data_IF_356273064937
#
_entry.id   IF_356273064937
#
_cell.length_a   1.000
_cell.length_b   1.000
_cell.length_c   1.000
_cell.angle_alpha   90.00
_cell.angle_beta   90.00
_cell.angle_gamma   90.00
#
_symmetry.space_group_name_H-M   'P 1'
#
loop_
_entity.id
_entity.type
_entity.pdbx_description
1 polymer ?
#
# COMPACT_ATOMS: atom_id res chain seq x y z
N UNK A 1 -9.70 7.44 -21.68
CA UNK A 1 -9.02 5.82 -21.74
C UNK A 1 -7.84 6.29 -21.42
N UNK A 2 -7.69 6.16 -20.04
CA UNK A 2 -6.21 5.58 -19.40
C UNK A 2 -5.33 5.09 -20.29
N UNK A 3 -4.09 5.94 -20.45
CA UNK A 3 -3.03 5.87 -21.58
C UNK A 3 -2.52 4.41 -20.52
N UNK A 4 -2.09 3.78 -21.77
CA UNK A 4 -0.97 2.39 -21.17
C UNK A 4 -0.08 2.96 -20.41
N UNK A 5 0.85 3.74 -20.52
CA UNK A 5 1.91 4.08 -19.88
C UNK A 5 1.76 4.65 -18.64
N UNK A 6 0.68 5.02 -17.79
CA UNK A 6 0.65 5.27 -16.65
C UNK A 6 -0.03 4.26 -15.48
N UNK A 7 1.20 4.27 -14.54
CA UNK A 7 1.03 3.34 -13.70
C UNK A 7 -0.26 3.74 -12.92
N UNK A 8 -0.60 2.32 -12.30
CA UNK A 8 -2.09 2.78 -11.21
C UNK A 8 -1.38 2.31 -10.11
N UNK A 9 -1.54 3.18 -9.09
CA UNK A 9 -0.90 3.57 -7.36
C UNK A 9 -2.16 2.68 -6.40
N UNK A 10 -2.24 1.85 -5.85
CA UNK A 10 -2.95 1.19 -5.33
C UNK A 10 -2.82 1.27 -3.57
N UNK A 11 -3.21 1.87 -2.75
CA UNK A 11 -2.67 2.25 -1.05
C UNK A 11 -4.44 1.33 -0.62
N UNK A 12 -5.40 0.74 -0.58
CA UNK A 12 -6.55 0.67 0.17
C UNK A 12 -6.65 -0.49 0.79
N UNK A 13 -7.54 -0.67 1.62
CA UNK A 13 -7.63 -2.14 2.69
C UNK A 13 -7.77 -1.36 4.16
N UNK A 14 -7.01 -0.64 4.21
CA UNK A 14 -6.56 -0.30 5.61
C UNK A 14 -8.09 0.08 6.70
N UNK A 15 -9.06 1.07 5.60
CA UNK A 15 -9.77 1.59 6.75
C UNK A 15 -10.76 -0.12 6.92
N UNK A 16 -10.97 -1.05 5.56
CA UNK A 16 -11.61 -1.98 6.30
C UNK A 16 -10.91 -2.95 7.25
N UNK A 17 -9.96 -3.45 7.25
CA UNK A 17 -9.02 -3.56 8.74
C UNK A 17 -9.14 -3.00 10.08
N UNK A 18 -9.38 -1.65 9.65
CA UNK A 18 -9.46 -0.97 10.81
C UNK A 18 -10.93 -1.08 11.37
N UNK A 19 -12.15 -1.20 10.81
CA UNK A 19 -13.09 -1.56 11.04
C UNK A 19 -13.26 -3.25 11.53
N UNK A 20 -12.24 -4.23 11.28
CA UNK A 20 -12.64 -5.41 11.91
C UNK A 20 -13.42 -5.82 10.66
N UNK A 21 -13.70 -5.68 9.68
CA UNK A 21 -13.79 -6.36 8.36
C UNK A 21 -12.88 -7.95 8.30
N UNK A 22 -13.42 -8.84 8.10
CA UNK A 22 -12.96 -9.95 7.99
C UNK A 22 -11.82 -10.29 6.72
N UNK A 23 -10.05 -10.25 6.81
CA UNK A 23 -9.29 -10.30 6.37
C UNK A 23 -9.30 -10.87 4.53
N UNK A 24 -10.40 -12.16 4.94
CA UNK A 24 -10.81 -13.12 3.88
C UNK A 24 -11.48 -11.92 3.13
N UNK A 25 -12.56 -11.63 3.69
CA UNK A 25 -13.17 -10.47 2.53
C UNK A 25 -12.62 -9.48 2.19
N UNK A 26 -11.71 -8.93 2.63
CA UNK A 26 -11.20 -7.91 2.16
C UNK A 26 -9.87 -8.24 0.91
N UNK A 27 -9.16 -9.52 1.15
CA UNK A 27 -8.83 -10.51 0.23
C UNK A 27 -9.22 -10.52 -1.48
N UNK A 28 -10.62 -11.24 -0.70
CA UNK A 28 -11.61 -11.23 -1.90
C UNK A 28 -11.92 -9.89 -2.80
N UNK A 29 -12.71 -9.08 -2.23
CA UNK A 29 -12.72 -7.82 -2.32
C UNK A 29 -11.40 -7.16 -3.59
N UNK A 30 -10.12 -7.34 -3.08
CA UNK A 30 -8.80 -7.00 -4.06
C UNK A 30 -8.73 -7.58 -5.03
N UNK A 31 -8.97 -9.18 -5.10
CA UNK A 31 -9.20 -9.84 -6.20
C UNK A 31 -9.75 -9.47 -7.38
N UNK A 32 -10.91 -9.21 -6.90
CA UNK A 32 -12.14 -8.86 -8.02
C UNK A 32 -11.84 -7.18 -8.25
N UNK A 33 -11.27 -6.59 -8.11
CA UNK A 33 -10.72 -5.17 -8.00
C UNK A 33 -9.87 -5.46 -8.86
N UNK A 34 -8.59 -5.97 -8.62
CA UNK A 34 -7.44 -6.39 -9.78
C UNK A 34 -8.10 -7.19 -10.85
N UNK A 35 -8.78 -7.99 -10.89
CA UNK A 35 -9.41 -8.43 -12.16
C UNK A 35 -10.06 -7.56 -12.88
N UNK A 36 -11.01 -6.75 -12.13
CA UNK A 36 -11.65 -5.57 -12.75
C UNK A 36 -10.54 -4.99 -14.00
N UNK A 37 -9.44 -4.28 -13.17
CA UNK A 37 -8.30 -3.60 -13.69
C UNK A 37 -7.74 -4.19 -14.30
N UNK A 38 -7.28 -5.56 -15.01
CA UNK A 38 -7.03 -6.59 -15.78
C UNK A 38 -7.77 -6.37 -17.25
N UNK A 39 -8.89 -6.22 -17.03
CA UNK A 39 -10.38 -6.61 -17.83
C UNK A 39 -10.17 -5.05 -18.91
N UNK A 40 -10.35 -4.43 -17.55
CA UNK A 40 -10.96 -2.77 -18.23
C UNK A 40 -10.05 -1.80 -18.99
N UNK A 41 -8.38 -2.71 -17.82
CA UNK A 41 -7.19 -1.51 -18.22
C UNK A 41 -6.56 -2.51 -18.96
N UNK A 42 -6.29 -3.50 -20.01
CA UNK A 42 -5.17 -4.43 -20.16
C UNK A 42 -4.08 -3.62 -20.37
N UNK A 43 -3.04 -3.63 -19.94
CA UNK A 43 -1.41 -2.93 -20.53
C UNK A 43 -1.16 -1.70 -19.49
N UNK A 44 -2.11 -1.89 -18.28
CA UNK A 44 -1.76 -0.45 -17.05
C UNK A 44 -0.95 -1.76 -15.78
N UNK A 45 0.43 -0.98 -15.82
CA UNK A 45 1.23 -1.40 -14.52
C UNK A 45 0.16 -0.94 -13.19
N UNK A 46 0.10 -2.22 -12.44
CA UNK A 46 -0.50 -1.67 -11.06
C UNK A 46 1.07 -1.93 -9.91
N UNK A 47 1.23 -0.90 -9.01
CA UNK A 47 1.59 -0.82 -7.88
C UNK A 47 0.96 -0.88 -6.36
N UNK A 48 0.91 -2.09 -5.79
CA UNK A 48 0.59 -2.17 -4.72
C UNK A 48 1.14 -1.55 -3.88
N UNK A 49 0.80 -0.66 -2.67
CA UNK A 49 1.19 -0.06 -1.17
C UNK A 49 1.09 -1.22 -0.17
N UNK A 50 1.96 -1.64 0.64
CA UNK A 50 1.33 -2.64 1.72
C UNK A 50 1.02 -1.39 2.91
N UNK A 51 0.36 -1.46 3.40
CA UNK A 51 -0.07 -1.36 4.51
C UNK A 51 0.53 -0.69 6.09
N UNK A 52 1.34 0.67 6.29
CA UNK A 52 1.94 0.53 7.54
C UNK A 52 1.00 0.42 8.52
N UNK A 53 2.25 -0.35 9.91
CA UNK A 53 1.70 -0.50 11.13
C UNK A 53 0.80 0.75 11.46
N UNK A 54 -0.60 0.83 11.65
CA UNK A 54 -1.29 1.89 12.27
C UNK A 54 -0.96 2.29 13.61
N UNK A 55 -0.61 3.00 13.95
CA UNK A 55 -0.23 3.34 15.70
C UNK A 55 -1.92 2.87 16.59
N UNK A 56 -3.40 3.42 16.02
CA UNK A 56 -3.84 3.07 16.29
C UNK A 56 -4.41 2.17 16.48
N UNK A 57 -3.84 0.80 16.06
CA UNK A 57 -3.67 -0.75 16.55
C UNK A 57 -2.96 -0.80 17.40
N UNK A 58 -2.04 -0.15 18.25
CA UNK A 58 -1.70 -0.28 20.17
C UNK A 58 -2.67 -0.89 20.31
N UNK A 59 -2.03 -1.91 20.90
CA UNK A 59 -2.96 -2.85 22.14
C UNK A 59 -4.08 -3.68 21.24
N UNK A 60 -4.25 -3.54 20.00
CA UNK A 60 -5.23 -4.55 19.10
C UNK A 60 -4.50 -5.47 18.60
N UNK A 61 -4.54 -6.27 19.04
CA UNK A 61 -3.52 -7.65 18.02
C UNK A 61 -3.75 -8.15 16.85
N UNK A 62 -5.21 -8.52 17.43
CA UNK A 62 -6.23 -9.02 16.03
C UNK A 62 -5.79 -8.23 15.02
N UNK A 63 -5.98 -6.89 14.94
CA UNK A 63 -6.16 -5.90 14.23
C UNK A 63 -4.70 -5.45 13.21
N UNK A 64 -3.83 -5.75 14.22
CA UNK A 64 -2.10 -6.11 13.75
C UNK A 64 -2.31 -6.92 12.89
N UNK A 65 -2.84 -8.48 12.99
CA UNK A 65 -2.85 -9.85 12.54
C UNK A 65 -3.11 -9.53 11.33
N UNK A 66 -4.52 -9.16 11.13
CA UNK A 66 -5.10 -8.62 10.11
C UNK A 66 -4.19 -8.17 8.65
N UNK A 67 -3.93 -7.15 9.61
CA UNK A 67 -2.64 -6.34 8.62
C UNK A 67 -1.62 -6.79 7.86
N UNK A 68 -1.12 -7.91 8.89
CA UNK A 68 0.14 -8.49 8.54
C UNK A 68 -0.31 -9.68 7.44
N UNK A 69 -1.41 -10.40 7.99
CA UNK A 69 -1.63 -11.19 6.65
C UNK A 69 -2.16 -10.67 5.22
N UNK A 70 -3.33 -9.57 5.32
CA UNK A 70 -3.33 -8.62 4.19
C UNK A 70 -2.01 -8.48 3.25
N UNK A 71 -0.79 -8.37 4.12
CA UNK A 71 0.27 -7.41 3.58
C UNK A 71 0.85 -8.58 3.14
N UNK A 72 0.93 -9.71 3.74
CA UNK A 72 1.59 -11.42 2.85
C UNK A 72 0.48 -11.30 1.85
N UNK A 73 -0.23 -11.63 1.66
CA UNK A 73 -1.62 -11.74 0.93
C UNK A 73 -0.74 -10.51 -1.07
N UNK A 74 -0.69 -9.72 -0.11
CA UNK A 74 -0.12 -8.12 -1.83
C UNK A 74 0.79 -9.04 -1.82
N UNK A 75 1.92 -9.05 -1.16
CA UNK A 75 3.24 -9.73 -1.92
C UNK A 75 3.07 -11.14 -2.39
N UNK A 76 1.64 -11.75 -2.82
CA UNK A 76 1.98 -12.65 -3.33
C UNK A 76 1.09 -12.44 -4.67
N UNK A 77 1.00 -11.24 -5.34
CA UNK A 77 0.47 -10.52 -6.35
C UNK A 77 1.33 -9.77 -6.93
N UNK A 78 2.60 -10.02 -7.04
CA UNK A 78 3.39 -9.73 -7.16
C UNK A 78 3.73 -10.68 -8.73
N UNK A 79 4.07 -9.70 -9.96
CA UNK A 79 4.12 -9.97 -11.45
C UNK A 79 4.71 -9.31 -12.53
N UNK A 80 4.93 -9.93 -13.48
CA UNK A 80 5.40 -8.53 -14.49
C UNK A 80 4.65 -7.56 -14.69
N UNK A 81 3.71 -7.26 -14.53
CA UNK A 81 2.96 -5.92 -14.18
C UNK A 81 1.82 -5.26 -13.46
N UNK A 82 2.47 -5.75 -11.41
CA UNK A 82 2.34 -5.57 -10.90
C UNK A 82 3.31 -6.31 -9.73
N UNK A 83 3.64 -4.67 -9.47
CA UNK A 83 4.52 -4.11 -8.16
C UNK A 83 4.42 -4.48 -6.86
N UNK A 84 4.82 -4.63 -5.83
CA UNK A 84 4.36 -5.03 -4.39
C UNK A 84 5.60 -3.41 -3.45
N UNK A 85 5.05 -2.49 -3.11
CA UNK A 85 6.05 -1.13 -2.70
C UNK A 85 5.98 -1.36 -1.04
N UNK A 86 6.76 -2.02 -0.32
CA UNK A 86 6.57 -1.69 1.22
C UNK A 86 6.92 -0.50 1.96
N UNK A 87 6.10 0.06 2.17
CA UNK A 87 5.92 1.33 2.56
C UNK A 87 6.19 1.23 4.44
N UNK A 88 5.63 -0.17 4.89
CA UNK A 88 6.37 -0.50 6.43
C UNK A 88 7.74 -0.53 6.39
N UNK A 89 8.37 -0.62 5.24
CA UNK A 89 10.03 -0.50 5.50
C UNK A 89 10.83 0.92 6.34
N UNK A 90 10.17 1.96 5.54
CA UNK A 90 10.69 2.81 6.01
C UNK A 90 9.82 3.78 7.11
N UNK A 91 8.41 3.27 7.36
CA UNK A 91 7.19 3.73 8.00
C UNK A 91 7.40 2.63 9.47
N UNK A 92 8.86 1.98 9.57
CA UNK A 92 8.79 0.59 10.85
C UNK A 92 8.40 1.15 11.89
N UNK A 93 9.10 2.14 12.53
CA UNK A 93 8.94 2.89 14.08
C UNK A 93 7.72 3.37 14.33
N UNK A 94 7.01 3.21 15.69
CA UNK A 94 5.94 3.78 16.35
C UNK A 94 6.69 5.54 16.53
N UNK A 95 7.56 5.28 16.64
CA UNK A 95 8.56 6.26 16.81
C UNK A 95 8.37 7.24 15.92
N UNK A 96 8.79 7.20 14.74
CA UNK A 96 8.29 7.65 13.47
C UNK A 96 6.98 8.15 13.53
N UNK A 97 5.94 7.72 14.09
CA UNK A 97 4.52 8.49 13.91
C UNK A 97 4.70 8.55 15.38
N UNK A 98 5.07 8.71 16.35
CA UNK A 98 5.12 9.59 17.58
C UNK A 98 5.71 10.97 17.35
N UNK A 99 6.99 11.15 16.82
CA UNK A 99 7.89 12.28 16.76
C UNK A 99 7.13 13.16 16.25
N UNK A 100 6.08 12.92 14.96
CA UNK A 100 5.98 13.54 14.30
C UNK A 100 4.19 13.99 13.90
N UNK A 101 3.42 12.67 14.98
CA UNK A 101 1.94 13.08 15.30
C UNK A 101 1.75 14.21 15.94
N UNK A 102 2.83 14.12 17.20
CA UNK A 102 2.30 15.60 17.71
C UNK A 102 2.32 17.12 17.22
N UNK A 103 2.77 17.12 16.09
CA UNK A 103 2.57 17.83 15.23
C UNK A 103 1.53 17.86 13.88
N UNK A 104 1.17 16.59 13.61
CA UNK A 104 0.35 16.48 12.57
C UNK A 104 -1.15 17.19 12.73
N UNK A 105 -1.95 18.29 11.89
CA UNK A 105 -3.08 18.29 11.70
C UNK A 105 -4.24 17.15 12.10
N UNK A 106 -3.50 15.95 11.90
CA UNK A 106 -4.64 14.57 12.02
C UNK A 106 -4.15 13.79 13.04
N UNK A 107 -4.29 13.85 14.50
CA UNK A 107 -3.26 12.73 15.23
C UNK A 107 -4.23 11.45 15.31
N UNK A 108 -4.74 10.96 14.44
CA UNK A 108 -5.39 9.70 14.56
C UNK A 108 -5.05 8.59 14.72
N UNK A 109 -3.67 8.54 14.38
CA UNK A 109 -3.29 6.98 14.44
C UNK A 109 -3.08 6.27 13.32
N UNK A 110 -3.45 7.04 12.23
CA UNK A 110 -4.19 6.35 11.27
C UNK A 110 -3.69 6.85 9.62
N UNK A 111 -3.82 8.18 9.44
CA UNK A 111 -3.46 9.25 8.46
C UNK A 111 -1.65 9.31 8.86
N UNK A 112 -0.83 9.40 7.27
CA UNK A 112 0.24 9.82 7.31
C UNK A 112 0.56 11.25 7.38
N UNK A 113 1.62 12.25 7.80
CA UNK A 113 1.72 13.14 8.12
C UNK A 113 2.12 13.56 6.76
N UNK A 114 3.10 15.05 6.65
CA UNK A 114 3.44 15.54 5.53
C UNK A 114 5.30 14.82 5.32
N UNK A 115 5.59 14.70 6.24
CA UNK A 115 6.82 13.53 6.29
C UNK A 115 6.67 11.99 5.69
N UNK A 116 5.64 11.61 5.47
CA UNK A 116 5.13 10.17 5.67
C UNK A 116 4.57 9.56 4.40
N UNK A 117 3.77 11.18 3.24
CA UNK A 117 3.47 11.60 2.26
C UNK A 117 4.94 11.76 1.75
N UNK A 118 5.99 12.33 1.78
CA UNK A 118 7.27 12.57 1.57
C UNK A 118 7.82 11.24 1.15
N UNK A 119 7.95 10.58 2.44
CA UNK A 119 8.49 9.32 2.18
C UNK A 119 7.76 8.39 0.91
N UNK A 120 6.64 7.82 1.05
CA UNK A 120 5.39 7.58 0.19
C UNK A 120 6.11 8.27 -1.15
N UNK A 121 6.03 9.04 -1.65
CA UNK A 121 6.16 9.52 -2.78
C UNK A 121 7.31 9.57 -3.40
N UNK A 122 8.76 9.43 -2.25
CA UNK A 122 9.62 9.14 -2.78
C UNK A 122 9.85 7.59 -3.13
N UNK A 123 9.36 6.42 -2.75
CA UNK A 123 9.11 5.07 -2.72
C UNK A 123 8.54 5.02 -4.25
N UNK A 124 7.84 5.02 -4.48
CA UNK A 124 7.06 5.70 -5.72
C UNK A 124 7.84 5.82 -6.68
N UNK A 125 8.73 6.85 -6.54
CA UNK A 125 9.63 7.55 -7.62
C UNK A 125 10.75 6.20 -8.13
N UNK A 126 11.40 5.95 -6.80
CA UNK A 126 12.19 5.20 -6.86
C UNK A 126 12.15 3.85 -7.61
N UNK A 127 10.60 2.62 -7.26
CA UNK A 127 9.82 1.98 -7.86
C UNK A 127 9.58 2.35 -9.40
N UNK A 128 9.37 3.19 -10.02
CA UNK A 128 9.08 3.37 -11.15
C UNK A 128 10.19 4.03 -11.72
N UNK A 129 10.97 4.12 -11.66
CA UNK A 129 12.63 3.95 -12.03
C UNK A 129 13.10 3.22 -12.31
N UNK A 130 12.88 2.20 -11.03
CA UNK A 130 13.39 0.78 -11.21
C UNK A 130 13.02 -0.21 -12.35
N UNK A 131 11.20 0.50 -12.64
CA UNK A 131 10.58 -0.39 -13.44
C UNK A 131 11.35 0.28 -15.10
N UNK A 132 11.16 1.44 -15.21
CA UNK A 132 11.59 2.41 -16.43
C UNK A 132 12.99 1.28 -16.95
N UNK A 133 14.16 1.04 -16.33
CA UNK A 133 15.46 0.69 -16.63
C UNK A 133 14.99 -0.81 -16.71
N UNK A 134 14.65 -1.47 -15.87
CA UNK A 134 14.19 -2.93 -16.40
C UNK A 134 13.57 -3.04 -17.46
N UNK A 135 12.62 -2.03 -18.35
CA UNK A 135 11.88 -2.39 -19.30
C UNK A 135 13.03 -1.64 -20.60
N UNK A 136 14.01 -1.16 -20.33
CA UNK A 136 14.78 -0.63 -21.42
C UNK A 136 15.65 -2.14 -21.83
N UNK A 137 16.09 -2.99 -20.86
CA UNK A 137 16.51 -3.77 -21.04
C UNK A 137 15.90 -5.48 -21.75
N UNK A 138 14.66 -5.14 -22.35
CA UNK A 138 13.76 -5.78 -22.80
C UNK A 138 13.23 -5.88 -24.37
#
# INVERSE_FOLDING_TARGET
>A
MLRRDVPVVLFLGGNDLLRDTPVRSVRLAFRSLLRLFRKKLPGVVLILIKLPAFPRCSGRPRQLESIDQFNTFLSTLKDMRTSVVHLSQELKSTAFFHLYYGRSKRPDGVHLNDEGYRTLVRMLTQELIKRHEAGQDS
#
